data_IF_121542311052
#
_entry.id   IF_121542311052
#
_cell.length_a   1.000
_cell.length_b   1.000
_cell.length_c   1.000
_cell.angle_alpha   90.00
_cell.angle_beta   90.00
_cell.angle_gamma   90.00
#
_symmetry.space_group_name_H-M   'P 1'
#
loop_
_entity.id
_entity.type
_entity.pdbx_description
1 polymer ?
#
# COMPACT_ATOMS: atom_id res chain seq x y z
N UNK A 1 38.32 -18.05 -32.96
CA UNK A 1 38.53 -16.70 -32.94
C UNK A 1 38.33 -16.19 -31.55
N UNK A 2 39.24 -15.94 -31.05
CA UNK A 2 38.91 -15.93 -29.65
C UNK A 2 38.48 -14.51 -29.20
N UNK A 3 37.13 -14.11 -28.80
CA UNK A 3 36.31 -13.32 -28.10
C UNK A 3 37.02 -12.76 -27.04
N UNK A 4 37.73 -11.25 -27.37
CA UNK A 4 38.46 -10.61 -26.11
C UNK A 4 37.38 -10.06 -24.94
N UNK A 5 37.66 -10.77 -23.94
CA UNK A 5 36.95 -10.65 -22.76
C UNK A 5 37.05 -9.22 -22.03
N UNK A 6 36.10 -8.52 -22.13
CA UNK A 6 36.08 -6.83 -22.01
C UNK A 6 37.33 -7.09 -20.79
N UNK A 7 38.07 -6.03 -20.16
CA UNK A 7 38.73 -6.21 -19.32
C UNK A 7 37.82 -5.46 -17.85
N UNK A 8 37.70 -5.66 -17.11
CA UNK A 8 36.71 -5.41 -15.33
C UNK A 8 37.66 -3.98 -15.10
N UNK A 9 36.58 -3.23 -14.54
CA UNK A 9 37.13 -1.88 -14.27
C UNK A 9 37.71 -1.90 -12.81
N UNK A 10 38.53 -1.27 -12.20
CA UNK A 10 39.29 -1.29 -11.33
C UNK A 10 38.29 -1.16 -10.49
N UNK A 11 37.98 -2.25 -9.23
CA UNK A 11 37.42 -1.50 -7.94
C UNK A 11 38.08 -0.93 -7.09
N UNK A 12 38.46 0.22 -6.75
CA UNK A 12 38.72 0.92 -5.68
C UNK A 12 39.09 0.52 -4.26
N UNK A 13 39.82 0.55 -3.31
CA UNK A 13 40.04 0.01 -2.39
C UNK A 13 38.66 -0.29 -1.37
N UNK A 14 38.53 -0.60 -0.29
CA UNK A 14 36.96 -0.25 0.21
C UNK A 14 37.31 1.05 1.45
N UNK A 15 36.73 2.13 1.50
CA UNK A 15 36.93 3.34 2.35
C UNK A 15 35.69 3.21 3.00
N UNK A 16 36.20 3.88 4.23
CA UNK A 16 34.81 3.93 5.21
C UNK A 16 34.19 5.65 5.10
N UNK A 17 32.80 5.77 3.95
CA UNK A 17 32.07 6.90 3.78
C UNK A 17 31.66 6.94 5.18
N UNK A 18 32.21 8.20 5.85
CA UNK A 18 31.72 8.91 7.19
C UNK A 18 29.77 8.53 7.53
N UNK A 19 29.56 8.63 8.57
CA UNK A 19 28.02 8.06 8.92
C UNK A 19 27.25 9.39 7.76
N UNK A 20 26.13 8.85 6.96
CA UNK A 20 25.87 10.23 6.42
C UNK A 20 24.26 10.80 7.87
N UNK A 21 25.30 11.61 8.58
CA UNK A 21 24.70 12.70 9.07
C UNK A 21 23.46 13.52 8.25
N UNK A 22 21.99 12.41 8.00
CA UNK A 22 21.27 12.61 7.08
C UNK A 22 20.15 13.97 7.77
N UNK A 23 20.81 15.21 7.41
CA UNK A 23 19.96 16.26 7.46
C UNK A 23 18.63 16.50 6.25
N UNK A 24 17.73 15.64 6.56
CA UNK A 24 16.76 16.11 5.93
C UNK A 24 16.03 17.58 6.02
N UNK A 25 16.96 18.13 4.85
CA UNK A 25 16.57 19.39 4.71
C UNK A 25 14.91 19.48 4.43
N UNK A 26 13.74 19.65 4.75
CA UNK A 26 12.60 20.00 4.57
C UNK A 26 12.45 22.05 4.53
N UNK A 27 13.07 21.98 3.42
CA UNK A 27 12.74 23.96 3.53
C UNK A 27 11.12 23.88 2.20
N UNK A 28 10.53 24.98 2.33
CA UNK A 28 9.92 24.83 1.52
C UNK A 28 10.21 25.80 0.55
N UNK A 29 9.77 25.69 -0.99
CA UNK A 29 9.81 26.52 -1.90
C UNK A 29 9.59 28.05 -2.05
N UNK A 30 10.09 29.05 -1.41
CA UNK A 30 9.62 30.33 -1.47
C UNK A 30 10.24 31.25 -2.72
N UNK A 31 9.11 32.23 -3.01
CA UNK A 31 9.58 33.14 -3.84
C UNK A 31 9.37 32.34 -5.39
N UNK A 32 8.67 31.79 -5.29
CA UNK A 32 8.35 30.99 -6.83
C UNK A 32 7.64 31.88 -7.88
N UNK A 33 8.18 32.50 -8.64
CA UNK A 33 8.12 32.96 -9.75
C UNK A 33 6.73 32.69 -10.42
N UNK A 34 5.91 32.72 -10.93
CA UNK A 34 4.30 32.44 -11.84
C UNK A 34 4.93 31.33 -12.62
N UNK A 35 5.89 31.53 -13.32
CA UNK A 35 6.60 30.15 -14.11
C UNK A 35 6.70 28.75 -13.71
N UNK A 36 7.75 29.15 -12.54
CA UNK A 36 8.39 28.16 -11.89
C UNK A 36 6.73 27.28 -10.87
N UNK A 37 5.98 27.89 -10.51
CA UNK A 37 4.37 27.59 -10.18
C UNK A 37 3.85 27.07 -11.60
N UNK A 38 3.70 27.52 -12.23
CA UNK A 38 3.17 26.69 -13.97
C UNK A 38 4.08 25.43 -14.17
N UNK A 39 5.60 25.43 -14.19
CA UNK A 39 6.61 24.03 -14.17
C UNK A 39 6.08 23.42 -13.25
N UNK A 40 5.90 23.30 -12.06
CA UNK A 40 5.73 22.63 -10.92
C UNK A 40 4.31 21.65 -10.91
N UNK A 41 3.17 22.35 -11.09
CA UNK A 41 1.92 21.81 -11.50
C UNK A 41 1.91 20.97 -12.86
N UNK A 42 2.39 21.01 -14.13
CA UNK A 42 2.86 20.47 -15.14
C UNK A 42 3.26 19.11 -14.44
N UNK A 43 4.36 19.43 -13.89
CA UNK A 43 5.58 18.11 -13.88
C UNK A 43 5.22 17.23 -12.82
N UNK A 44 4.15 17.70 -11.77
CA UNK A 44 3.62 16.63 -10.73
C UNK A 44 1.91 16.34 -11.60
N UNK A 45 1.51 17.08 -12.63
CA UNK A 45 0.19 15.87 -13.15
C UNK A 45 0.95 15.14 -14.09
N UNK A 46 2.45 15.25 -14.40
CA UNK A 46 2.98 14.57 -15.54
C UNK A 46 3.39 13.33 -14.81
N UNK A 47 4.31 13.31 -13.56
CA UNK A 47 4.52 12.64 -12.77
C UNK A 47 3.37 12.05 -12.32
N UNK A 48 2.62 12.55 -11.46
CA UNK A 48 1.27 11.98 -11.48
C UNK A 48 0.70 10.96 -12.52
N UNK A 49 0.63 11.34 -13.42
CA UNK A 49 -0.05 10.39 -14.05
C UNK A 49 0.92 9.33 -14.57
N UNK A 50 2.07 9.72 -14.91
CA UNK A 50 2.68 7.58 -15.11
C UNK A 50 2.66 7.23 -14.12
N UNK A 51 2.93 7.87 -12.35
CA UNK A 51 2.82 6.32 -11.57
C UNK A 51 1.70 6.30 -11.46
N UNK A 52 0.29 6.81 -11.17
CA UNK A 52 -1.11 6.39 -11.47
C UNK A 52 -1.01 4.97 -12.46
N UNK A 53 -0.84 5.33 -13.46
CA UNK A 53 -0.51 4.35 -14.57
C UNK A 53 -0.14 2.66 -14.06
N UNK A 54 1.34 3.50 -13.91
CA UNK A 54 2.58 2.12 -13.12
C UNK A 54 1.55 1.57 -12.30
N UNK A 55 1.01 2.25 -10.74
CA UNK A 55 0.49 1.53 -10.17
C UNK A 55 -0.67 0.61 -10.52
N UNK A 56 -1.82 1.05 -11.42
CA UNK A 56 -2.69 0.50 -12.25
C UNK A 56 -2.34 -0.61 -12.68
N UNK A 57 -1.28 -0.97 -13.59
CA UNK A 57 -0.88 -1.71 -13.83
C UNK A 57 -0.06 -2.89 -12.89
N UNK A 58 0.45 -2.69 -12.36
CA UNK A 58 1.21 -3.58 -11.11
C UNK A 58 0.02 -4.21 -9.79
N UNK A 59 -0.95 -3.31 -9.63
CA UNK A 59 -2.13 -3.87 -9.16
C UNK A 59 -2.64 -4.87 -9.83
N UNK A 60 -2.90 -4.37 -10.83
CA UNK A 60 -3.76 -5.70 -11.74
C UNK A 60 -3.12 -6.65 -12.10
N UNK A 61 -1.43 -7.08 -11.56
CA UNK A 61 -0.52 -8.28 -12.20
C UNK A 61 -0.33 -9.27 -11.33
N UNK A 62 -1.27 -9.36 -10.34
CA UNK A 62 -1.77 -10.70 -9.44
C UNK A 62 -0.43 -11.16 -9.10
N UNK A 63 -0.03 -11.82 -9.14
CA UNK A 63 0.92 -12.84 -8.95
C UNK A 63 2.16 -12.80 -9.72
N UNK A 64 2.23 -12.29 -10.98
CA UNK A 64 3.01 -12.23 -12.19
C UNK A 64 3.57 -10.92 -11.92
N UNK A 65 5.28 -11.43 -10.43
CA UNK A 65 5.90 -10.31 -10.28
C UNK A 65 7.23 -10.69 -10.24
N UNK A 66 7.85 -10.57 -11.42
CA UNK A 66 9.16 -10.63 -11.44
C UNK A 66 10.12 -9.72 -11.66
N UNK A 67 11.61 -10.45 -12.04
CA UNK A 67 12.54 -8.77 -11.91
C UNK A 67 12.25 -8.37 -13.41
N UNK A 68 11.80 -9.62 -14.29
CA UNK A 68 11.76 -9.25 -15.74
C UNK A 68 10.15 -8.08 -16.24
N UNK A 69 9.35 -7.96 -15.38
CA UNK A 69 8.01 -7.66 -15.21
C UNK A 69 8.22 -6.27 -14.76
N UNK A 70 9.25 -6.24 -13.26
CA UNK A 70 10.03 -4.44 -13.36
C UNK A 70 10.42 -4.39 -13.99
N UNK A 71 11.67 -4.40 -14.63
CA UNK A 71 12.15 -4.18 -15.85
C UNK A 71 11.81 -3.87 -17.05
N UNK A 72 10.43 -4.43 -17.49
CA UNK A 72 9.76 -3.93 -18.51
C UNK A 72 8.97 -2.58 -17.94
N UNK A 73 8.61 -2.82 -16.87
CA UNK A 73 7.70 -1.35 -16.23
C UNK A 73 8.67 0.47 -16.02
N UNK A 74 9.72 0.01 -15.81
CA UNK A 74 11.03 0.65 -15.46
C UNK A 74 11.50 0.92 -17.08
N UNK A 75 11.36 0.31 -18.27
CA UNK A 75 11.86 0.83 -19.23
C UNK A 75 10.74 1.93 -19.94
N UNK A 76 9.87 1.14 -19.88
CA UNK A 76 8.38 2.32 -20.59
C UNK A 76 8.03 3.48 -19.99
N UNK A 77 8.40 3.32 -18.71
CA UNK A 77 8.51 4.72 -17.64
C UNK A 77 9.75 5.64 -18.15
N UNK A 78 10.89 4.89 -18.54
CA UNK A 78 12.36 6.23 -19.38
C UNK A 78 11.79 6.27 -20.32
N UNK A 79 11.09 5.61 -20.91
CA UNK A 79 10.78 6.42 -22.44
C UNK A 79 10.02 8.02 -22.04
N UNK A 80 9.23 7.92 -21.22
CA UNK A 80 7.99 9.27 -21.03
C UNK A 80 9.20 10.17 -19.83
N UNK A 81 9.73 9.79 -19.18
CA UNK A 81 10.74 10.51 -17.50
C UNK A 81 12.40 10.26 -18.44
N UNK A 82 13.10 10.76 -16.96
CA UNK A 82 14.58 10.23 -16.49
C UNK A 82 14.47 9.45 -15.94
N UNK A 83 15.38 8.32 -16.62
CA UNK A 83 16.07 7.07 -15.70
C UNK A 83 15.97 6.86 -14.39
N UNK A 84 15.72 8.46 -13.63
CA UNK A 84 15.91 8.71 -12.06
C UNK A 84 14.54 9.04 -11.65
N UNK A 85 13.54 9.50 -12.05
CA UNK A 85 12.84 9.55 -11.99
C UNK A 85 11.60 7.76 -12.17
N UNK A 86 12.01 7.13 -13.27
CA UNK A 86 11.06 6.15 -13.67
C UNK A 86 12.02 4.98 -12.14
N UNK A 87 13.14 4.95 -11.93
CA UNK A 87 13.38 4.54 -10.77
C UNK A 87 12.49 4.68 -9.60
N UNK A 88 12.10 6.19 -9.49
CA UNK A 88 11.66 6.50 -7.73
C UNK A 88 10.21 6.42 -8.16
N UNK A 89 9.53 6.49 -9.17
CA UNK A 89 8.21 5.60 -9.96
C UNK A 89 8.00 4.30 -9.70
N UNK A 90 8.95 3.45 -10.18
CA UNK A 90 8.69 1.74 -9.71
C UNK A 90 9.18 1.65 -8.78
N UNK A 91 9.56 2.13 -7.66
CA UNK A 91 9.68 2.17 -5.88
C UNK A 91 8.79 2.42 -5.58
N UNK A 92 8.29 3.59 -5.61
CA UNK A 92 7.15 4.11 -5.04
C UNK A 92 6.16 3.21 -4.81
N UNK A 93 5.73 3.19 -6.17
CA UNK A 93 4.39 2.05 -6.57
C UNK A 93 4.92 0.56 -5.79
N UNK A 94 5.97 -0.16 -5.91
CA UNK A 94 6.18 -1.33 -4.77
C UNK A 94 6.14 -1.06 -3.48
N UNK A 95 6.34 0.00 -2.60
CA UNK A 95 6.37 0.27 -1.42
C UNK A 95 4.62 0.89 -0.93
N UNK A 96 4.09 1.39 -2.17
CA UNK A 96 2.69 1.68 -1.59
C UNK A 96 1.61 0.18 -1.73
N UNK A 97 2.09 -0.55 -2.74
CA UNK A 97 1.93 -1.84 -2.77
C UNK A 97 1.94 -3.26 -2.02
N UNK A 98 3.00 -2.72 -1.24
CA UNK A 98 3.33 -3.60 -0.41
C UNK A 98 2.79 -3.21 0.98
N UNK A 99 3.10 -2.03 1.23
CA UNK A 99 1.91 -1.11 2.26
C UNK A 99 0.44 -1.89 1.77
N UNK A 100 -0.12 -1.72 1.49
CA UNK A 100 -1.60 -2.08 1.18
C UNK A 100 -2.02 -3.60 1.34
N UNK A 101 -0.98 -4.09 0.37
CA UNK A 101 -1.17 -5.85 1.17
C UNK A 101 -0.66 -6.01 2.24
N UNK A 102 0.34 -5.26 3.34
CA UNK A 102 -0.07 -5.88 4.49
C UNK A 102 -1.00 -5.09 5.22
N UNK A 103 -2.07 -4.01 5.11
CA UNK A 103 -3.29 -3.49 5.43
C UNK A 103 -4.53 -4.50 5.54
N UNK A 104 -4.51 -5.12 3.81
CA UNK A 104 -5.23 -5.73 3.48
C UNK A 104 -5.30 -7.33 4.65
N UNK A 105 -4.01 -7.72 5.15
CA UNK A 105 -4.02 -9.04 6.25
C UNK A 105 -4.24 -8.60 7.14
N UNK A 106 -3.70 -7.20 7.69
CA UNK A 106 -4.09 -6.38 9.31
C UNK A 106 -5.79 -6.29 8.89
N UNK A 107 -6.26 -5.88 7.70
CA UNK A 107 -8.01 -5.89 7.73
C UNK A 107 -8.31 -6.96 8.21
N UNK A 108 -8.07 -8.25 7.83
CA UNK A 108 -8.56 -9.06 7.44
C UNK A 108 -8.74 -9.97 9.02
N UNK A 109 -7.61 -10.03 10.04
CA UNK A 109 -7.36 -10.47 11.19
C UNK A 109 -8.55 -9.55 11.94
N UNK A 110 -8.22 -7.82 12.05
CA UNK A 110 -9.02 -7.37 12.52
C UNK A 110 -10.49 -7.95 12.36
N UNK A 111 -11.28 -7.91 10.73
CA UNK A 111 -12.71 -8.56 10.91
C UNK A 111 -12.66 -10.42 11.24
N UNK A 112 -11.89 -10.72 11.47
CA UNK A 112 -11.84 -12.65 12.15
C UNK A 112 -11.82 -11.94 13.47
N UNK A 113 -11.50 -10.76 14.60
CA UNK A 113 -11.49 -11.03 16.14
C UNK A 113 -12.95 -9.98 15.88
N UNK A 114 -13.33 -9.41 15.44
CA UNK A 114 -14.78 -8.58 15.71
C UNK A 114 -15.64 -9.35 15.04
N UNK A 115 -15.48 -10.12 14.46
CA UNK A 115 -16.40 -11.75 13.81
C UNK A 115 -16.53 -13.07 15.24
N UNK A 116 -15.32 -12.90 15.72
CA UNK A 116 -15.08 -13.67 16.73
C UNK A 116 -15.62 -13.11 18.32
N UNK A 117 -15.66 -12.05 18.38
CA UNK A 117 -16.33 -10.75 19.49
C UNK A 117 -17.73 -10.97 19.32
N UNK A 118 -18.49 -10.41 18.14
CA UNK A 118 -19.38 -10.54 17.76
C UNK A 118 -20.14 -11.35 18.35
N UNK A 119 -20.04 -12.94 17.63
CA UNK A 119 -20.10 -14.02 17.89
C UNK A 119 -20.46 -14.59 19.34
N UNK A 120 -19.49 -14.74 20.06
CA UNK A 120 -19.15 -14.86 21.41
C UNK A 120 -20.89 -14.33 22.60
N UNK A 121 -20.10 -12.73 22.36
CA UNK A 121 -21.47 -11.67 22.91
C UNK A 121 -22.81 -12.16 22.39
N UNK A 122 -23.01 -12.24 21.33
CA UNK A 122 -24.25 -12.50 20.60
C UNK A 122 -25.09 -14.01 21.38
N UNK A 123 -24.07 -14.98 21.94
CA UNK A 123 -24.38 -15.95 22.16
C UNK A 123 -24.63 -16.15 23.82
N UNK A 124 -24.91 -15.04 24.78
CA UNK A 124 -24.82 -14.91 25.54
C UNK A 124 -26.08 -13.87 25.93
N UNK A 125 -27.13 -14.13 27.22
CA UNK A 125 -28.19 -13.60 26.96
C UNK A 125 -28.25 -12.09 27.42
N UNK A 126 -29.17 -11.27 26.87
CA UNK A 126 -29.14 -10.14 26.88
C UNK A 126 -29.17 -9.41 28.22
N UNK A 127 -28.41 -8.78 28.85
CA UNK A 127 -27.94 -8.19 29.86
C UNK A 127 -26.82 -8.90 31.00
N UNK A 128 -26.69 -10.43 30.48
CA UNK A 128 -25.58 -11.03 31.29
C UNK A 128 -24.56 -9.76 31.50
N UNK A 129 -24.20 -9.90 32.79
CA UNK A 129 -22.96 -8.92 32.94
C UNK A 129 -20.91 -9.90 32.44
N UNK A 130 -20.49 -9.20 32.04
CA UNK A 130 -19.17 -9.95 31.85
C UNK A 130 -18.60 -10.13 33.12
N UNK A 131 -17.79 -11.66 33.11
CA UNK A 131 -16.44 -12.07 34.31
C UNK A 131 -15.60 -12.00 33.92
N UNK A 132 -14.39 -12.05 34.80
CA UNK A 132 -13.10 -12.27 34.78
C UNK A 132 -12.15 -11.51 33.05
N UNK A 133 -12.88 -10.05 33.18
CA UNK A 133 -12.48 -9.02 32.05
C UNK A 133 -12.89 -9.97 30.74
N UNK A 134 -13.48 -10.74 30.93
CA UNK A 134 -14.24 -11.09 29.30
C UNK A 134 -15.91 -9.92 29.46
N UNK A 135 -16.27 -9.64 27.95
CA UNK A 135 -17.50 -8.64 27.98
C UNK A 135 -18.75 -9.54 28.30
N UNK A 136 -19.56 -9.17 28.88
CA UNK A 136 -20.52 -9.75 28.99
C UNK A 136 -22.12 -9.68 27.53
N UNK A 137 -23.20 -10.34 27.58
CA UNK A 137 -24.37 -9.88 26.68
C UNK A 137 -24.47 -8.73 26.76
N UNK A 138 -25.03 -8.21 25.29
CA UNK A 138 -25.82 -6.79 25.02
C UNK A 138 -26.33 -6.52 25.80
N UNK A 139 -26.41 -5.06 25.98
CA UNK A 139 -27.67 -4.28 27.42
C UNK A 139 -29.09 -4.73 27.09
N UNK A 140 -28.98 -4.80 25.69
CA UNK A 140 -30.41 -4.91 25.32
C UNK A 140 -30.86 -5.20 24.31
N UNK A 141 -31.86 -5.63 23.82
CA UNK A 141 -32.40 -6.07 22.58
C UNK A 141 -32.29 -5.80 21.44
N UNK A 142 -32.42 -4.36 21.54
CA UNK A 142 -31.79 -3.44 20.52
C UNK A 142 -30.49 -2.69 19.73
N UNK A 143 -29.79 -3.56 20.87
CA UNK A 143 -27.91 -3.36 21.03
C UNK A 143 -27.92 -4.86 20.19
N UNK A 144 -28.57 -5.67 20.54
CA UNK A 144 -28.22 -7.17 20.27
C UNK A 144 -28.75 -7.59 18.95
N UNK A 145 -29.84 -6.47 18.50
CA UNK A 145 -30.16 -6.85 17.00
C UNK A 145 -29.38 -5.93 16.03
N UNK A 146 -28.78 -5.14 16.62
CA UNK A 146 -27.79 -4.26 15.87
C UNK A 146 -26.50 -4.91 15.08
N UNK A 147 -26.24 -5.54 16.35
CA UNK A 147 -24.75 -6.26 16.23
C UNK A 147 -24.94 -7.81 15.83
N UNK A 148 -26.06 -8.21 15.86
CA UNK A 148 -26.45 -9.34 14.97
C UNK A 148 -26.32 -9.12 12.82
N UNK A 149 -27.07 -7.86 12.99
CA UNK A 149 -26.99 -7.08 11.35
C UNK A 149 -25.24 -7.18 11.44
N UNK A 150 -24.70 -6.44 11.95
CA UNK A 150 -23.12 -6.16 11.99
C UNK A 150 -22.20 -7.19 11.79
N UNK A 151 -22.70 -8.21 12.66
CA UNK A 151 -22.12 -9.48 12.33
C UNK A 151 -22.17 -9.97 11.16
N UNK A 152 -23.06 -10.11 10.57
CA UNK A 152 -23.45 -10.53 8.84
C UNK A 152 -22.64 -9.44 8.24
N UNK A 153 -22.52 -8.58 8.05
CA UNK A 153 -21.93 -7.37 7.34
C UNK A 153 -20.47 -7.77 7.38
N UNK A 154 -19.81 -8.12 8.59
CA UNK A 154 -18.24 -8.14 8.74
C UNK A 154 -18.13 -9.50 7.53
N UNK A 155 -18.92 -10.34 8.37
CA UNK A 155 -18.72 -11.92 7.75
C UNK A 155 -18.79 -11.34 6.37
N UNK A 156 -19.81 -10.91 5.23
CA UNK A 156 -19.48 -10.63 3.96
C UNK A 156 -18.30 -10.31 3.71
N UNK A 157 -17.78 -8.63 4.50
CA UNK A 157 -16.35 -8.30 4.17
C UNK A 157 -15.46 -9.02 4.49
N UNK A 158 -15.39 -10.55 5.10
CA UNK A 158 -14.17 -11.11 5.34
C UNK A 158 -14.12 -12.41 3.88
N UNK A 159 -15.10 -12.75 3.61
CA UNK A 159 -15.38 -13.46 2.48
C UNK A 159 -14.59 -12.76 1.28
N UNK A 160 -15.09 -11.35 0.79
CA UNK A 160 -14.43 -10.52 -0.06
C UNK A 160 -13.12 -10.23 -0.15
N UNK A 161 -12.79 -9.90 1.31
CA UNK A 161 -10.87 -9.67 1.41
C UNK A 161 -10.34 -11.30 1.22
N UNK A 162 -10.63 -12.14 1.50
CA UNK A 162 -10.61 -13.57 1.16
C UNK A 162 -9.84 -13.78 0.10
N UNK A 163 -10.91 -13.83 -0.53
CA UNK A 163 -10.83 -13.77 -2.18
C UNK A 163 -9.98 -12.89 -2.52
N UNK A 164 -9.90 -11.52 -2.00
CA UNK A 164 -8.97 -10.97 -2.88
C UNK A 164 -7.71 -11.68 -2.51
N UNK A 165 -7.44 -11.69 -1.68
CA UNK A 165 -5.94 -12.55 -1.40
C UNK A 165 -5.47 -13.26 -2.00
N UNK A 166 -6.54 -14.36 -1.98
CA UNK A 166 -6.50 -15.52 -2.92
C UNK A 166 -5.82 -15.20 -4.17
N UNK A 167 -6.34 -14.63 -4.72
CA UNK A 167 -6.29 -14.36 -5.83
C UNK A 167 -5.38 -13.03 -6.66
N UNK A 168 -4.71 -12.75 -5.21
CA UNK A 168 -3.27 -11.71 -5.64
C UNK A 168 -4.13 -10.59 -5.67
N UNK A 169 -5.58 -9.97 -5.74
CA UNK A 169 -5.81 -8.61 -5.67
C UNK A 169 -5.80 -8.09 -4.57
N UNK A 170 -5.13 -6.72 -5.08
CA UNK A 170 -4.79 -5.49 -4.16
C UNK A 170 -5.63 -4.44 -4.50
N UNK A 171 -6.11 -3.73 -3.50
CA UNK A 171 -6.91 -2.23 -4.42
C UNK A 171 -5.79 -1.31 -3.26
N UNK A 172 -5.22 -0.30 -4.40
CA UNK A 172 -4.34 0.54 -3.54
C UNK A 172 -5.12 1.64 -4.33
N UNK A 173 -5.47 2.85 -3.24
CA UNK A 173 -5.68 4.37 -4.13
C UNK A 173 -4.67 5.29 -3.64
N UNK A 174 -4.24 5.83 -4.50
CA UNK A 174 -3.57 7.06 -4.69
C UNK A 174 -3.64 8.18 -3.94
N UNK A 175 -3.05 8.61 -2.71
CA UNK A 175 -3.40 9.33 -2.25
C UNK A 175 -4.32 9.15 -0.59
N UNK A 176 -4.55 9.99 -0.04
CA UNK A 176 -4.74 9.96 1.23
C UNK A 176 -6.09 9.51 1.53
N UNK A 177 -6.40 8.54 3.01
CA UNK A 177 -7.84 8.35 2.91
C UNK A 177 -9.00 8.91 2.43
N UNK A 178 -9.13 10.07 2.04
CA UNK A 178 -9.92 10.97 2.03
C UNK A 178 -10.19 11.34 0.13
N UNK A 179 -9.85 10.41 -0.72
CA UNK A 179 -9.89 10.40 -2.10
C UNK A 179 -10.10 9.40 -2.34
N UNK A 180 -10.66 7.67 -1.72
CA UNK A 180 -10.99 6.83 -1.78
C UNK A 180 -12.52 6.89 -1.62
N UNK A 181 -13.38 7.76 -2.43
CA UNK A 181 -14.79 8.24 -1.83
C UNK A 181 -15.71 7.24 -3.25
#
# INVERSE_FOLDING_TARGET
>A
MNERKKPFRPVRDPFVVQEATGVAVRDRLKDLTPQDEKVLRLLGAHLGSLAATDLARYSRAGFERTNRSWAARKQDLTAQSSSRWAGSLTKGTHDQYALARRGQFAYRDKLTDGIRMLTHRLCLPVGEKGTQGKPGGYRSKGEWFNKSRRLHLLGARLVAVEEDIATGRVHVVRGGKRLAN
#
